data_IF_274908222992
#
_entry.id   IF_274908222992
#
_cell.length_a   1.000
_cell.length_b   1.000
_cell.length_c   1.000
_cell.angle_alpha   90.00
_cell.angle_beta   90.00
_cell.angle_gamma   90.00
#
_symmetry.space_group_name_H-M   'P 1'
#
loop_
_entity.id
_entity.type
_entity.pdbx_description
1 polymer ?
#
# COMPACT_ATOMS: atom_id res chain seq x y z
N UNK A 1 -51.20 -28.98 -21.80
CA UNK A 1 -50.06 -27.99 -22.04
C UNK A 1 -48.95 -28.06 -21.78
N UNK A 2 -48.41 -28.11 -22.45
CA UNK A 2 -46.80 -28.70 -22.78
C UNK A 2 -46.39 -27.44 -23.56
N UNK A 3 -44.93 -26.80 -23.35
CA UNK A 3 -44.00 -26.18 -24.12
C UNK A 3 -42.99 -25.39 -23.53
N UNK A 4 -41.84 -25.84 -23.07
CA UNK A 4 -40.36 -26.05 -23.68
C UNK A 4 -39.35 -24.69 -23.45
N UNK A 5 -38.25 -25.36 -22.82
CA UNK A 5 -37.01 -24.37 -22.48
C UNK A 5 -36.39 -23.72 -23.91
N UNK A 6 -35.46 -23.18 -23.85
CA UNK A 6 -34.35 -22.98 -23.48
C UNK A 6 -33.39 -21.83 -22.70
N UNK A 7 -32.32 -22.11 -22.25
CA UNK A 7 -31.21 -21.45 -22.09
C UNK A 7 -30.73 -19.92 -22.37
N UNK A 8 -29.77 -19.71 -21.17
CA UNK A 8 -28.89 -19.02 -21.66
C UNK A 8 -29.36 -17.11 -21.06
N UNK A 9 -28.27 -16.49 -20.54
CA UNK A 9 -26.87 -16.64 -20.37
C UNK A 9 -26.35 -16.04 -18.68
N UNK A 10 -25.30 -16.62 -18.54
CA UNK A 10 -24.46 -16.38 -17.41
C UNK A 10 -23.85 -14.67 -17.19
N UNK A 11 -24.40 -14.10 -16.41
CA UNK A 11 -23.86 -12.61 -15.78
C UNK A 11 -22.46 -13.03 -15.50
N UNK A 12 -21.43 -13.36 -15.76
CA UNK A 12 -20.43 -13.43 -15.72
C UNK A 12 -19.73 -12.45 -14.75
N UNK A 13 -19.08 -12.89 -13.87
CA UNK A 13 -18.47 -12.53 -12.45
C UNK A 13 -17.32 -12.43 -13.42
N UNK A 14 -16.82 -10.78 -14.07
CA UNK A 14 -15.67 -10.49 -14.77
C UNK A 14 -15.18 -9.50 -13.56
N UNK A 15 -14.22 -10.10 -12.97
CA UNK A 15 -13.47 -10.14 -12.39
C UNK A 15 -12.05 -9.58 -13.28
N UNK A 16 -12.05 -7.92 -14.02
CA UNK A 16 -10.76 -8.09 -15.04
C UNK A 16 -9.99 -7.45 -14.55
N UNK A 17 -8.63 -8.28 -14.81
CA UNK A 17 -7.44 -7.85 -14.61
C UNK A 17 -6.80 -6.33 -13.77
N UNK A 18 -6.41 -5.76 -12.95
CA UNK A 18 -5.12 -4.52 -12.00
C UNK A 18 -5.92 -3.91 -11.37
N UNK A 19 -6.55 -3.55 -10.98
CA UNK A 19 -7.07 -2.37 -10.14
C UNK A 19 -5.39 -1.94 -8.93
N UNK A 20 -4.51 -1.25 -9.49
CA UNK A 20 -3.83 -1.32 -8.79
C UNK A 20 -3.97 -0.17 -7.69
N UNK A 21 -3.89 -0.75 -6.64
CA UNK A 21 -4.98 -0.17 -5.36
C UNK A 21 -3.20 0.64 -4.59
N UNK A 22 -3.36 1.71 -5.29
CA UNK A 22 -2.01 2.61 -4.33
C UNK A 22 -2.25 3.11 -2.88
N UNK A 23 -1.65 2.29 -2.04
CA UNK A 23 -1.16 2.61 -0.69
C UNK A 23 -2.88 2.58 0.18
N UNK A 24 -3.67 1.76 0.56
CA UNK A 24 -4.67 1.59 0.99
C UNK A 24 -5.21 0.46 1.73
N UNK A 25 -4.65 0.32 2.99
CA UNK A 25 -5.46 -1.10 4.18
C UNK A 25 -5.68 0.28 5.28
N UNK A 26 -5.90 1.42 5.19
CA UNK A 26 -7.41 1.35 5.35
C UNK A 26 -7.91 2.51 5.02
N UNK A 27 -9.38 2.60 4.24
CA UNK A 27 -9.91 3.92 3.97
C UNK A 27 -11.13 4.13 4.44
N UNK A 28 -11.11 5.06 6.05
CA UNK A 28 -12.49 5.43 6.33
C UNK A 28 -12.58 6.68 6.29
N UNK A 29 -12.98 7.28 5.07
CA UNK A 29 -13.76 8.85 4.98
C UNK A 29 -12.86 9.56 5.50
N UNK A 30 -11.85 9.72 4.21
CA UNK A 30 -11.12 11.17 4.47
C UNK A 30 -10.17 12.00 3.19
N UNK A 31 -10.61 13.03 2.33
CA UNK A 31 -10.52 13.18 1.10
C UNK A 31 -8.92 13.37 0.71
N UNK A 32 -8.63 12.19 0.03
CA UNK A 32 -7.38 12.06 -0.36
C UNK A 32 -6.74 12.56 -1.55
N UNK A 33 -5.77 13.78 -1.27
CA UNK A 33 -5.56 14.28 -2.67
C UNK A 33 -4.57 13.01 -3.71
N UNK A 34 -4.78 13.62 -5.01
CA UNK A 34 -3.50 13.12 -5.33
C UNK A 34 -2.37 12.82 -5.40
N UNK A 35 -1.50 12.03 -5.11
CA UNK A 35 -0.25 11.17 -4.77
C UNK A 35 0.58 11.25 -6.01
N UNK A 36 1.09 12.39 -6.54
CA UNK A 36 2.34 12.19 -7.86
C UNK A 36 3.50 11.76 -7.22
N UNK A 37 4.17 11.38 -8.28
CA UNK A 37 5.35 10.46 -7.64
C UNK A 37 6.32 11.90 -6.89
N UNK A 38 6.10 13.21 -6.34
CA UNK A 38 6.90 13.88 -6.13
C UNK A 38 6.73 14.09 -4.62
N UNK A 39 5.11 13.77 -4.40
CA UNK A 39 4.97 13.92 -2.81
C UNK A 39 5.13 12.77 -2.12
N UNK A 40 5.50 10.99 -2.58
CA UNK A 40 5.76 10.30 -1.86
C UNK A 40 6.92 10.17 -0.75
N UNK A 41 6.40 9.80 0.57
CA UNK A 41 6.88 9.26 1.95
C UNK A 41 7.00 10.80 2.65
N UNK A 42 6.58 12.19 2.09
CA UNK A 42 6.72 13.06 3.10
C UNK A 42 5.13 12.81 3.53
N UNK A 43 4.20 13.59 3.08
CA UNK A 43 3.19 13.10 3.43
C UNK A 43 2.26 11.93 4.25
N UNK A 44 2.64 11.17 3.90
CA UNK A 44 2.14 9.75 3.84
C UNK A 44 3.44 8.60 4.22
N UNK A 45 3.96 7.96 5.11
CA UNK A 45 4.57 7.16 5.44
C UNK A 45 4.09 5.69 4.42
N UNK A 46 5.71 5.15 4.08
CA UNK A 46 5.84 4.08 3.92
C UNK A 46 5.16 2.98 4.89
N UNK A 47 4.09 2.12 4.78
CA UNK A 47 3.98 1.22 5.89
C UNK A 47 4.79 0.27 5.34
N UNK A 48 5.91 -0.15 6.84
CA UNK A 48 7.04 -1.35 6.42
C UNK A 48 6.72 -2.65 7.26
N UNK A 49 6.06 -3.49 7.14
CA UNK A 49 6.03 -5.15 7.70
C UNK A 49 7.49 -5.56 8.17
N UNK A 50 7.44 -5.62 9.54
CA UNK A 50 8.70 -6.11 10.40
C UNK A 50 8.05 -6.98 11.16
N UNK A 51 9.05 -7.99 11.46
CA UNK A 51 8.67 -9.16 12.32
C UNK A 51 8.94 -8.71 14.08
N UNK A 52 8.22 -9.20 14.77
CA UNK A 52 7.74 -8.83 16.09
C UNK A 52 9.19 -8.84 17.25
N UNK A 53 9.92 -9.96 17.04
CA UNK A 53 11.12 -10.72 17.11
C UNK A 53 12.24 -9.54 16.96
N UNK A 54 12.78 -8.79 17.66
CA UNK A 54 14.07 -7.96 17.98
C UNK A 54 13.86 -6.54 16.87
N UNK A 55 12.45 -6.19 16.51
CA UNK A 55 11.29 -5.17 16.31
C UNK A 55 12.22 -3.77 16.77
N UNK A 56 12.52 -3.86 18.06
CA UNK A 56 13.58 -2.58 18.39
C UNK A 56 14.40 -2.24 17.56
N UNK A 57 15.67 -2.87 17.44
CA UNK A 57 16.96 -3.24 16.66
C UNK A 57 16.42 -2.93 15.05
N UNK A 58 15.32 -3.20 14.91
CA UNK A 58 15.21 -3.02 13.33
C UNK A 58 14.56 -1.89 13.40
N UNK A 59 13.86 -1.30 14.21
CA UNK A 59 13.23 0.10 13.61
C UNK A 59 14.48 1.16 14.48
N UNK A 60 15.37 0.49 15.07
CA UNK A 60 16.46 1.55 15.17
C UNK A 60 17.12 1.60 13.87
N UNK A 61 17.62 0.60 13.05
CA UNK A 61 18.12 0.34 11.22
C UNK A 61 17.31 1.14 10.36
N UNK A 62 15.95 1.17 10.88
CA UNK A 62 15.28 1.87 9.79
C UNK A 62 15.47 3.77 9.89
N UNK A 63 15.21 4.07 11.28
CA UNK A 63 15.43 4.92 11.74
C UNK A 63 17.07 5.84 10.76
N UNK A 64 17.94 5.41 11.13
CA UNK A 64 18.91 5.34 10.54
C UNK A 64 19.38 6.34 8.97
N UNK A 65 18.27 5.61 8.24
CA UNK A 65 17.84 5.84 7.23
C UNK A 65 16.73 6.32 6.37
N UNK A 66 15.65 6.58 7.34
CA UNK A 66 14.20 7.64 7.32
C UNK A 66 14.85 8.81 8.05
N UNK A 67 13.84 9.56 8.03
CA UNK A 67 13.49 10.83 8.73
C UNK A 67 12.85 10.59 10.14
N UNK A 68 11.78 9.56 10.04
CA UNK A 68 11.14 9.90 11.05
C UNK A 68 10.41 7.96 10.91
N UNK A 69 10.61 7.42 11.94
CA UNK A 69 10.09 5.55 11.73
C UNK A 69 9.31 5.72 13.33
N UNK A 70 7.91 5.08 13.38
CA UNK A 70 6.82 4.65 14.61
C UNK A 70 6.08 3.63 14.24
N UNK A 71 6.19 3.13 14.83
CA UNK A 71 5.15 1.51 15.34
C UNK A 71 3.48 2.11 14.84
N UNK A 72 3.42 1.41 14.08
CA UNK A 72 1.53 2.26 13.83
C UNK A 72 0.99 1.32 14.87
N UNK A 73 0.16 2.26 15.24
CA UNK A 73 -0.82 2.21 16.71
C UNK A 73 -2.55 1.41 16.05
N UNK A 74 -3.00 0.52 16.69
CA UNK A 74 -4.37 -0.11 16.76
C UNK A 74 -5.09 0.75 16.98
N UNK A 75 -6.37 1.17 16.24
CA UNK A 75 -7.33 1.77 16.64
C UNK A 75 -8.08 1.44 17.43
N UNK A 76 -8.55 1.47 18.82
CA UNK A 76 -9.70 0.96 19.93
C UNK A 76 -8.53 0.00 20.73
N UNK A 77 -7.55 -0.23 20.45
CA UNK A 77 -6.48 -1.40 21.64
C UNK A 77 -5.07 -0.51 21.95
N UNK A 78 -4.67 -1.02 23.10
CA UNK A 78 -3.11 -0.62 23.33
C UNK A 78 -2.18 -1.27 23.02
N UNK A 79 -1.34 -0.97 21.88
CA UNK A 79 -0.35 -1.40 21.08
C UNK A 79 -0.20 -1.44 19.71
N UNK A 80 0.35 -2.18 19.20
CA UNK A 80 0.76 -1.89 17.52
C UNK A 80 -0.56 -2.70 16.89
N UNK A 81 -0.67 -2.03 15.84
CA UNK A 81 -1.06 -3.00 14.17
C UNK A 81 -0.62 -4.18 14.10
N UNK A 82 -1.10 -5.28 14.85
CA UNK A 82 -0.66 -6.71 14.15
C UNK A 82 -1.39 -7.08 12.81
N UNK A 83 -0.24 -7.62 11.84
CA UNK A 83 -0.89 -8.14 10.86
C UNK A 83 -1.31 -9.32 10.95
N UNK A 84 -2.28 -9.97 9.64
CA UNK A 84 -2.39 -11.34 9.85
C UNK A 84 -1.73 -12.71 9.58
N UNK A 85 -0.50 -12.05 9.50
CA UNK A 85 1.16 -12.79 9.59
C UNK A 85 1.62 -12.43 10.94
N UNK A 86 0.68 -11.98 12.00
CA UNK A 86 1.59 -11.87 12.74
C UNK A 86 2.66 -10.83 12.98
N UNK A 87 2.87 -9.76 12.07
CA UNK A 87 3.98 -9.00 11.85
C UNK A 87 3.58 -7.85 12.51
N UNK A 88 4.16 -6.66 12.74
CA UNK A 88 4.20 -5.54 12.93
C UNK A 88 4.11 -4.44 12.27
N UNK A 89 3.81 -3.15 12.00
CA UNK A 89 3.65 -2.24 10.43
C UNK A 89 4.67 -1.29 11.37
N UNK A 90 5.80 -0.62 10.84
CA UNK A 90 6.31 0.54 11.09
C UNK A 90 6.11 1.89 10.15
N UNK A 91 5.60 2.73 10.14
CA UNK A 91 5.36 3.73 9.45
C UNK A 91 6.45 4.28 9.19
N UNK A 92 7.02 4.90 7.95
CA UNK A 92 8.62 5.35 7.83
C UNK A 92 7.98 6.74 6.66
N UNK A 93 8.80 7.62 7.36
CA UNK A 93 8.89 8.23 6.56
C UNK A 93 10.45 9.53 5.87
N UNK A 94 9.95 9.86 5.30
CA UNK A 94 11.35 10.34 4.13
C UNK A 94 10.88 11.95 3.70
N UNK A 95 12.22 12.51 3.71
CA UNK A 95 11.98 13.85 3.22
C UNK A 95 11.96 13.97 2.18
N UNK A 96 12.01 12.88 1.00
CA UNK A 96 12.04 13.12 -0.48
C UNK A 96 12.29 11.75 -1.20
N UNK A 97 11.39 10.93 -1.51
CA UNK A 97 11.53 9.94 -2.35
C UNK A 97 11.91 9.91 -3.80
N UNK A 98 13.28 10.64 -4.55
CA UNK A 98 14.09 10.85 -5.63
C UNK A 98 13.82 9.27 -6.21
N UNK A 99 14.12 8.06 -5.54
CA UNK A 99 14.69 6.73 -5.90
C UNK A 99 13.76 5.68 -5.59
N UNK A 100 12.85 5.61 -5.14
CA UNK A 100 12.06 4.48 -4.16
C UNK A 100 12.51 2.93 -4.53
N UNK A 101 13.00 3.09 -5.76
CA UNK A 101 13.21 1.72 -5.79
C UNK A 101 15.33 1.77 -4.82
N UNK A 102 15.80 2.66 -4.82
CA UNK A 102 16.91 2.91 -3.82
C UNK A 102 16.40 2.46 -2.00
N UNK A 103 15.18 3.17 -2.10
CA UNK A 103 14.75 3.07 -0.78
C UNK A 103 13.94 1.43 -0.16
N UNK A 104 13.27 1.24 -1.56
CA UNK A 104 13.07 -0.47 -1.29
C UNK A 104 13.90 -1.26 -1.01
N UNK A 105 15.53 -1.29 -1.80
CA UNK A 105 16.32 -1.94 -1.79
C UNK A 105 17.19 -2.25 -0.32
N UNK A 106 17.14 -1.01 0.17
CA UNK A 106 17.80 -0.68 1.78
C UNK A 106 16.91 -1.20 2.66
N UNK A 107 15.37 -0.68 2.55
CA UNK A 107 14.63 -1.77 3.71
C UNK A 107 14.28 -3.15 3.60
N UNK A 108 14.45 -3.50 2.29
CA UNK A 108 14.82 -5.02 2.58
C UNK A 108 16.30 -5.51 2.81
N UNK A 109 17.65 -4.56 2.75
CA UNK A 109 18.31 -5.32 3.07
C UNK A 109 18.28 -5.48 5.13
N UNK A 110 17.69 -4.74 6.10
CA UNK A 110 17.44 -4.44 7.29
C UNK A 110 16.76 -5.66 8.35
N UNK A 111 18.01 -6.78 8.52
CA UNK A 111 17.21 -8.09 8.91
C UNK A 111 15.79 -7.46 9.86
N UNK A 112 15.09 -8.36 9.97
CA UNK A 112 13.07 -7.91 10.31
C UNK A 112 12.24 -7.57 9.61
N UNK A 113 13.31 -6.73 8.55
CA UNK A 113 11.93 -6.11 7.55
C UNK A 113 11.67 -7.23 6.38
N UNK A 114 10.41 -7.74 6.76
CA UNK A 114 9.52 -8.73 6.09
C UNK A 114 8.97 -7.60 4.51
N UNK A 115 8.39 -6.53 4.47
CA UNK A 115 7.40 -5.92 3.16
C UNK A 115 7.65 -4.75 3.25
N UNK A 116 7.71 -3.91 2.30
CA UNK A 116 7.86 -2.47 2.31
C UNK A 116 6.51 -2.18 1.17
N UNK A 117 5.62 -1.25 1.27
CA UNK A 117 4.57 -0.80 0.92
C UNK A 117 4.63 -0.01 -0.16
N UNK A 118 6.16 -0.28 -0.95
CA UNK A 118 6.37 0.30 -2.04
C UNK A 118 5.84 -0.81 -3.62
N UNK A 119 5.08 -0.37 -4.10
CA UNK A 119 4.49 -0.98 -5.12
C UNK A 119 5.25 -0.92 -6.56
N UNK A 120 6.65 -0.87 -6.74
CA UNK A 120 7.30 -0.61 -7.91
C UNK A 120 7.48 -1.29 -8.77
N UNK A 121 7.28 -1.14 -10.30
CA UNK A 121 7.37 -1.93 -11.50
C UNK A 121 6.16 -3.10 -11.41
N UNK A 122 5.11 -2.71 -10.93
CA UNK A 122 3.84 -3.41 -10.91
C UNK A 122 2.74 -2.89 -11.29
N UNK A 123 2.54 -1.90 -11.65
CA UNK A 123 1.53 -1.33 -12.51
C UNK A 123 2.03 -0.84 -13.98
N UNK A 124 1.18 -0.97 -15.16
CA UNK A 124 1.59 -0.88 -16.27
C UNK A 124 0.25 0.00 -16.67
N UNK A 125 -1.05 0.43 -15.76
CA UNK A 125 -1.96 1.28 -15.97
C UNK A 125 -2.45 1.25 -14.52
N UNK A 126 -2.88 2.97 -14.06
CA UNK A 126 -3.78 2.93 -13.10
C UNK A 126 -5.01 4.20 -13.25
N UNK A 127 -6.02 4.07 -13.07
CA UNK A 127 -7.34 4.52 -12.80
C UNK A 127 -7.36 5.61 -11.79
N UNK A 128 -7.18 6.20 -11.94
CA UNK A 128 -7.54 7.82 -10.90
C UNK A 128 -8.75 8.30 -10.92
N UNK A 129 -9.78 7.93 -9.90
CA UNK A 129 -11.19 8.73 -9.57
C UNK A 129 -11.50 10.16 -9.07
N UNK A 130 -11.49 10.89 -9.62
CA UNK A 130 -11.94 11.97 -9.28
C UNK A 130 -12.94 12.71 -8.56
N UNK A 131 -13.38 13.27 -7.65
CA UNK A 131 -13.91 13.25 -6.84
C UNK A 131 -15.65 14.16 -7.97
N UNK A 132 -15.24 14.45 -9.19
CA UNK A 132 -16.30 14.89 -9.92
C UNK A 132 -16.68 13.91 -11.31
N UNK A 133 -16.60 12.91 -10.60
CA UNK A 133 -16.56 11.63 -11.28
C UNK A 133 -15.88 11.44 -12.53
N UNK A 134 -14.72 12.26 -12.52
CA UNK A 134 -13.75 11.94 -13.89
C UNK A 134 -12.74 10.35 -13.22
N UNK A 135 -12.43 9.89 -14.26
CA UNK A 135 -11.40 8.72 -14.41
C UNK A 135 -10.41 9.41 -14.97
N UNK A 136 -9.08 9.37 -14.54
CA UNK A 136 -8.08 9.63 -15.33
C UNK A 136 -7.08 8.34 -15.50
N UNK A 137 -6.49 7.77 -16.93
CA UNK A 137 -5.73 6.73 -16.99
C UNK A 137 -4.40 7.25 -16.99
N UNK A 138 -3.23 6.96 -16.42
CA UNK A 138 -2.50 6.84 -16.28
C UNK A 138 -1.92 5.60 -16.83
N UNK A 139 -0.93 5.94 -17.74
CA UNK A 139 0.12 4.55 -18.64
C UNK A 139 1.70 4.52 -17.64
N UNK A 140 2.08 3.40 -17.61
CA UNK A 140 3.53 3.54 -17.73
C UNK A 140 4.44 3.62 -18.72
N UNK A 141 5.07 5.04 -18.93
CA UNK A 141 5.39 5.18 -20.27
C UNK A 141 6.92 4.18 -20.52
#
# INVERSE_FOLDING_TARGET
MANTRPRQGRRSRAASREDCRFNSKEAHHRSRREETRKNLGRTKPIPVEIVPFGYASTVEKIRKISEKTVLREAAGKVGPVITDNGNLIADVYFRSLRRPEIVHEKLKKIPGVVETGLFLGMCDVAYVGRKDGRVDILRRG
#
